data_IF_931733988666
#
_entry.id   IF_931733988666
#
_cell.length_a   1.000
_cell.length_b   1.000
_cell.length_c   1.000
_cell.angle_alpha   90.00
_cell.angle_beta   90.00
_cell.angle_gamma   90.00
#
_symmetry.space_group_name_H-M   'P 1'
#
loop_
_entity.id
_entity.type
_entity.pdbx_description
1 polymer ?
#
# COMPACT_ATOMS: atom_id res chain seq x y z
N UNK A 1 20.10 -6.64 2.71
CA UNK A 1 19.63 -5.10 2.49
C UNK A 1 18.04 -5.63 3.36
N UNK A 2 18.31 -4.46 4.61
CA UNK A 2 16.69 -4.19 5.69
C UNK A 2 15.75 -3.47 5.29
N UNK A 3 14.65 -3.85 4.67
CA UNK A 3 13.69 -3.32 4.13
C UNK A 3 13.03 -2.73 5.24
N UNK A 4 12.56 -1.37 4.87
CA UNK A 4 11.74 -0.10 6.07
C UNK A 4 10.88 0.43 5.70
N UNK A 5 10.68 -0.22 4.41
CA UNK A 5 8.65 0.44 4.21
C UNK A 5 8.09 -0.53 3.43
N UNK A 6 6.24 -1.01 4.04
CA UNK A 6 5.79 -1.78 3.49
C UNK A 6 4.77 -0.64 2.34
N UNK A 7 4.25 -1.07 1.66
CA UNK A 7 3.39 -0.56 0.54
C UNK A 7 2.51 -1.88 0.33
N UNK A 8 1.07 -1.62 0.44
CA UNK A 8 -0.23 -2.59 0.22
C UNK A 8 -0.56 -2.14 -1.26
N UNK A 9 -0.60 -2.91 -2.26
CA UNK A 9 -0.96 -2.59 -3.80
C UNK A 9 -2.57 -3.46 -3.74
N UNK A 10 -3.23 -2.67 -4.10
CA UNK A 10 -5.13 -2.97 -3.62
C UNK A 10 -4.74 -3.13 -5.64
N UNK A 11 -5.00 -4.49 -6.49
CA UNK A 11 -5.81 -4.22 -7.58
C UNK A 11 -6.95 -4.53 -7.66
N UNK A 12 -7.62 -4.19 -8.95
CA UNK A 12 -8.80 -4.06 -9.17
C UNK A 12 -8.45 -4.04 -10.78
N UNK A 13 -8.96 -5.14 -11.51
CA UNK A 13 -9.28 -5.08 -13.06
C UNK A 13 -11.24 -4.97 -13.42
N UNK A 14 -11.04 -3.26 -14.29
CA UNK A 14 -12.39 -2.71 -14.51
C UNK A 14 -12.16 -3.01 -16.24
N UNK A 15 -12.17 -1.82 -17.11
CA UNK A 15 -11.80 -1.47 -18.17
C UNK A 15 -10.55 -1.04 -18.24
N UNK A 16 -9.73 -1.14 -17.12
CA UNK A 16 -8.22 -1.02 -17.05
C UNK A 16 -7.90 -1.65 -15.77
N UNK A 17 -6.06 -1.63 -15.59
CA UNK A 17 -5.68 -2.28 -13.65
C UNK A 17 -6.08 -0.72 -13.61
N UNK A 18 -6.51 -1.22 -12.52
CA UNK A 18 -6.78 0.05 -11.46
C UNK A 18 -5.96 0.38 -10.01
N UNK A 19 -5.19 0.93 -9.69
CA UNK A 19 -4.07 1.09 -7.87
C UNK A 19 -4.94 1.90 -7.57
N UNK A 20 -4.90 1.40 -5.57
CA UNK A 20 -4.97 2.04 -4.62
C UNK A 20 -4.29 3.66 -4.74
N UNK A 21 -4.87 4.65 -4.40
CA UNK A 21 -3.71 5.71 -4.29
C UNK A 21 -4.61 6.98 -3.41
N UNK A 22 -3.88 7.66 -2.84
CA UNK A 22 -4.94 8.79 -1.67
C UNK A 22 -3.80 10.12 -2.46
N UNK A 23 -4.91 10.97 -2.61
CA UNK A 23 -4.10 12.28 -3.08
C UNK A 23 -4.05 13.29 -1.85
N UNK A 24 -2.69 13.68 -1.73
CA UNK A 24 -2.01 14.66 -0.61
C UNK A 24 -2.47 15.77 -0.57
N UNK A 25 -2.94 16.83 -0.27
CA UNK A 25 -2.94 18.10 -0.66
C UNK A 25 -1.93 19.23 -1.13
N UNK A 26 -0.68 18.58 -0.10
CA UNK A 26 0.50 19.74 -1.06
C UNK A 26 1.72 18.09 -1.45
N UNK A 27 1.73 17.06 -1.27
CA UNK A 27 2.74 15.91 -2.11
C UNK A 27 1.93 15.48 -3.21
N UNK A 28 0.83 15.57 -3.93
CA UNK A 28 -0.37 14.68 -5.25
C UNK A 28 -0.19 13.21 -4.61
N UNK A 29 -0.58 12.77 -5.75
CA UNK A 29 -1.07 11.44 -5.34
C UNK A 29 0.09 10.30 -4.94
N UNK A 30 0.00 9.88 -3.91
CA UNK A 30 0.76 8.85 -3.50
C UNK A 30 0.31 7.39 -3.03
N UNK A 31 1.00 6.31 -2.97
CA UNK A 31 0.57 5.13 -2.79
C UNK A 31 0.96 5.05 -1.50
N UNK A 32 -0.59 4.33 -0.70
CA UNK A 32 -0.74 3.39 0.59
C UNK A 32 1.23 3.08 1.11
N UNK A 33 1.56 3.16 2.29
CA UNK A 33 2.55 2.98 2.82
C UNK A 33 3.02 3.46 3.82
N UNK A 34 3.69 2.99 4.88
CA UNK A 34 4.55 3.07 6.02
C UNK A 34 5.53 2.38 6.32
N UNK A 35 5.52 2.32 7.81
CA UNK A 35 7.16 1.72 8.23
C UNK A 35 7.28 -0.05 8.58
N UNK A 36 8.53 -0.80 8.14
CA UNK A 36 7.99 -1.89 8.74
C UNK A 36 8.72 -1.69 10.31
N UNK A 37 7.80 -2.06 11.12
CA UNK A 37 8.24 -2.23 12.59
C UNK A 37 9.05 -3.17 13.02
N UNK A 38 9.95 -3.14 14.10
CA UNK A 38 10.98 -4.57 14.32
C UNK A 38 10.35 -5.33 14.69
N UNK A 39 10.78 -6.56 13.75
CA UNK A 39 10.17 -8.05 14.46
C UNK A 39 9.15 -8.16 13.55
N UNK A 40 8.32 -7.17 12.84
CA UNK A 40 7.36 -7.28 11.48
C UNK A 40 7.88 -7.81 10.29
N UNK A 41 6.69 -8.45 10.27
CA UNK A 41 7.34 -9.61 8.47
C UNK A 41 6.46 -7.92 7.52
N UNK A 42 7.17 -7.94 6.33
CA UNK A 42 6.62 -6.46 5.37
C UNK A 42 5.38 -7.12 4.97
N UNK A 43 4.86 -8.09 4.44
CA UNK A 43 3.33 -8.53 4.51
C UNK A 43 2.12 -8.06 5.46
N UNK A 44 2.52 -8.85 7.06
CA UNK A 44 1.68 -7.71 7.64
C UNK A 44 1.91 -6.58 7.99
N UNK A 45 3.18 -5.60 8.00
CA UNK A 45 3.01 -4.49 7.94
C UNK A 45 2.13 -3.94 6.82
N UNK A 46 2.09 -4.54 5.62
CA UNK A 46 1.92 -4.04 4.66
C UNK A 46 0.03 -4.31 4.66
N UNK A 47 -0.77 -5.10 5.09
CA UNK A 47 -2.11 -5.20 5.81
C UNK A 47 -2.26 -3.55 7.04
N UNK A 48 -1.35 -3.65 7.64
CA UNK A 48 -1.78 -2.69 8.80
C UNK A 48 -1.67 -1.40 7.77
N UNK A 49 -0.63 -0.90 7.32
CA UNK A 49 -0.44 0.14 6.87
C UNK A 49 -1.98 -0.06 5.77
N UNK A 50 -2.33 -0.65 5.13
CA UNK A 50 -3.87 -0.88 4.34
C UNK A 50 -4.77 -0.22 5.53
N UNK A 51 -4.95 -0.99 6.80
CA UNK A 51 -6.20 -0.30 7.41
C UNK A 51 -6.02 0.99 7.63
N UNK A 52 -4.66 1.05 8.49
CA UNK A 52 -4.07 2.58 9.11
C UNK A 52 -4.49 3.63 8.25
N UNK A 53 -4.33 4.03 6.98
CA UNK A 53 -4.12 4.92 6.48
C UNK A 53 -5.06 5.15 5.18
N UNK A 54 -5.59 3.96 4.93
CA UNK A 54 -7.55 3.63 3.66
C UNK A 54 -8.47 3.04 4.62
N UNK A 55 -7.96 2.83 5.91
CA UNK A 55 -9.31 2.11 6.38
C UNK A 55 -9.74 0.68 5.58
N UNK A 56 -9.06 0.32 5.26
CA UNK A 56 -9.59 -1.04 3.95
C UNK A 56 -8.87 -2.22 4.92
N UNK A 57 -10.27 -2.97 5.08
CA UNK A 57 -9.37 -4.31 5.68
C UNK A 57 -9.18 -5.23 4.06
N UNK A 58 -7.67 -5.72 4.21
CA UNK A 58 -7.64 -6.51 3.32
C UNK A 58 -6.33 -8.02 3.82
N UNK A 59 -6.46 -8.85 2.41
CA UNK A 59 -4.96 -9.74 3.19
C UNK A 59 -4.11 -10.07 2.06
N UNK A 60 -2.69 -10.06 2.38
CA UNK A 60 -1.90 -10.20 1.62
C UNK A 60 -2.05 -11.94 0.50
N UNK A 61 -2.04 -11.44 -0.73
CA UNK A 61 -1.94 -12.63 -1.84
C UNK A 61 -0.70 -12.84 -2.45
N UNK A 62 0.19 -12.09 -2.57
CA UNK A 62 1.71 -12.27 -3.11
C UNK A 62 2.60 -10.76 -2.82
N UNK A 63 3.76 -11.33 -2.91
CA UNK A 63 4.66 -10.63 -3.14
C UNK A 63 4.63 -10.01 -4.26
N UNK A 64 5.14 -8.50 -4.58
CA UNK A 64 5.20 -8.36 -6.06
C UNK A 64 6.82 -7.94 -6.10
N UNK A 65 7.44 -7.73 -5.11
CA UNK A 65 9.00 -7.32 -5.59
C UNK A 65 9.43 -6.25 -4.07
N UNK A 66 10.56 -6.03 -4.06
CA UNK A 66 11.13 -4.93 -3.20
C UNK A 66 11.80 -3.86 -4.53
N UNK A 67 11.99 -2.41 -3.71
CA UNK A 67 12.96 -1.31 -4.77
C UNK A 67 13.04 -0.34 -3.88
N UNK A 68 14.68 -0.15 -3.87
CA UNK A 68 15.35 0.90 -3.38
C UNK A 68 15.43 2.11 -4.17
N UNK A 69 14.75 2.94 -3.44
CA UNK A 69 14.51 4.42 -3.38
C UNK A 69 16.06 5.43 -3.75
N UNK A 70 16.81 5.66 -4.77
CA UNK A 70 17.87 6.12 -4.79
C UNK A 70 17.70 7.99 -4.19
N UNK A 71 16.18 8.15 -4.31
CA UNK A 71 15.99 9.45 -3.69
C UNK A 71 16.12 9.23 -2.15
N UNK A 72 15.51 8.56 -1.66
CA UNK A 72 14.95 8.38 -0.05
C UNK A 72 16.09 7.82 0.55
N UNK A 73 17.08 6.68 -0.18
CA UNK A 73 17.41 5.22 0.96
C UNK A 73 17.01 4.37 0.76
N UNK A 74 15.25 4.65 1.01
CA UNK A 74 14.38 3.31 1.57
C UNK A 74 14.26 2.17 0.69
N UNK A 75 14.16 1.15 1.16
CA UNK A 75 13.72 -0.02 0.34
C UNK A 75 12.47 -0.32 1.09
N UNK A 76 11.52 -0.22 0.04
CA UNK A 76 9.83 -0.55 0.10
C UNK A 76 10.04 -2.15 -0.26
N UNK A 77 8.90 -2.57 0.36
CA UNK A 77 8.27 -3.71 -0.19
C UNK A 77 7.31 -3.71 -0.67
N UNK A 78 6.20 -4.50 -1.94
CA UNK A 78 5.16 -4.19 -2.55
C UNK A 78 4.55 -5.37 -2.45
N UNK A 79 3.49 -5.54 -1.57
CA UNK A 79 2.63 -6.72 -1.66
C UNK A 79 1.15 -5.92 -1.82
N UNK A 80 1.08 -7.61 -2.75
CA UNK A 80 -0.31 -7.26 -3.80
C UNK A 80 -1.71 -7.60 -2.34
N UNK A 81 -2.45 -6.61 -1.81
CA UNK A 81 -3.38 -7.22 -0.88
C UNK A 81 -4.75 -7.21 -1.86
N UNK A 82 -5.62 -8.04 -1.57
CA UNK A 82 -6.89 -8.74 -1.87
C UNK A 82 -7.71 -8.05 -0.81
N UNK A 83 -9.01 -7.71 -1.36
CA UNK A 83 -9.80 -6.73 -0.56
C UNK A 83 -11.37 -7.29 -0.85
N UNK A 84 -12.17 -7.87 -0.06
CA UNK A 84 -13.07 -8.57 -0.60
C UNK A 84 -14.59 -7.71 -0.90
N UNK A 85 -14.33 -6.58 -0.65
CA UNK A 85 -14.89 -5.59 -0.80
C UNK A 85 -15.01 -4.82 -2.02
N UNK A 86 -16.16 -4.35 -2.98
CA UNK A 86 -16.25 -3.59 -4.23
C UNK A 86 -15.58 -2.18 -3.53
N UNK A 87 -14.57 -1.79 -3.83
CA UNK A 87 -14.54 -0.84 -3.70
C UNK A 87 -15.37 0.27 -4.65
N UNK A 88 -15.49 1.91 -4.02
CA UNK A 88 -16.02 2.37 -5.18
C UNK A 88 -14.40 3.25 -6.03
N UNK A 89 -14.75 4.07 -7.11
CA UNK A 89 -13.76 4.24 -7.64
C UNK A 89 -12.44 5.60 -7.04
N UNK A 90 -13.76 6.43 -6.01
CA UNK A 90 -12.94 8.06 -5.16
C UNK A 90 -13.63 7.00 -3.83
N UNK A 91 -12.52 6.88 -3.01
CA UNK A 91 -13.09 6.89 -1.17
C UNK A 91 -13.41 8.30 -1.31
N UNK A 92 -14.55 8.67 -0.36
CA UNK A 92 -14.60 9.84 0.29
C UNK A 92 -13.82 9.98 1.28
N UNK A 93 -13.03 11.39 1.31
CA UNK A 93 -11.78 11.71 2.13
C UNK A 93 -12.70 12.20 3.25
N UNK A 94 -13.04 11.31 4.21
CA UNK A 94 -13.51 11.62 5.35
C UNK A 94 -12.24 11.69 6.54
N UNK A 95 -11.19 13.16 6.23
CA UNK A 95 -10.20 13.26 7.25
C UNK A 95 -10.90 15.07 6.95
#
# INVERSE_FOLDING_TARGET
MMVDKACPVVLRSRQALEILAFEHPLAGLQLVKGSVEPGESTDVAAVRELVEEAGIQGRVVRHLGTWRSHITGHTWAFHECHVAQDLPRYLGSSC
#
